data_IF_123891651892
#
_entry.id   IF_123891651892
#
_cell.length_a   1.000
_cell.length_b   1.000
_cell.length_c   1.000
_cell.angle_alpha   90.00
_cell.angle_beta   90.00
_cell.angle_gamma   90.00
#
_symmetry.space_group_name_H-M   'P 1'
#
loop_
_entity.id
_entity.type
_entity.pdbx_description
1 polymer ?
#
# COMPACT_ATOMS: atom_id res chain seq x y z
N UNK A 1 -24.22 3.74 -18.76
CA UNK A 1 -24.47 2.43 -18.25
C UNK A 1 -22.99 1.83 -17.67
N UNK A 2 -21.90 1.64 -17.39
CA UNK A 2 -20.99 1.15 -17.39
C UNK A 2 -20.08 0.98 -16.18
N UNK A 3 -20.50 1.65 -14.81
CA UNK A 3 -19.98 2.09 -13.36
C UNK A 3 -19.93 0.81 -12.44
N UNK A 4 -20.73 -0.37 -12.76
CA UNK A 4 -20.55 -1.54 -12.01
C UNK A 4 -20.08 -2.39 -12.37
N UNK A 5 -19.71 -2.49 -13.47
CA UNK A 5 -18.75 -3.70 -13.70
C UNK A 5 -17.10 -4.06 -13.62
N UNK A 6 -16.81 -3.09 -13.12
CA UNK A 6 -15.43 -2.63 -12.41
C UNK A 6 -15.25 -2.98 -10.92
N UNK A 7 -16.51 -2.48 -10.43
CA UNK A 7 -16.40 -3.16 -8.80
C UNK A 7 -16.53 -4.67 -8.67
N UNK A 8 -17.59 -5.08 -9.67
CA UNK A 8 -17.51 -6.87 -9.36
C UNK A 8 -16.31 -7.49 -9.60
N UNK A 9 -15.01 -6.91 -9.92
CA UNK A 9 -13.74 -8.24 -10.20
C UNK A 9 -13.06 -7.66 -8.86
N UNK A 10 -13.28 -6.82 -8.10
CA UNK A 10 -12.20 -6.69 -6.72
C UNK A 10 -13.08 -6.70 -5.92
N UNK A 11 -13.13 -7.93 -4.86
CA UNK A 11 -13.60 -8.63 -3.78
C UNK A 11 -12.57 -7.96 -2.73
N UNK A 12 -11.99 -6.85 -3.09
CA UNK A 12 -10.69 -6.56 -1.98
C UNK A 12 -10.89 -4.81 -2.01
N UNK A 13 -12.04 -4.67 -0.75
CA UNK A 13 -11.97 -3.27 -0.08
C UNK A 13 -11.10 -2.86 0.16
N UNK A 14 -10.52 -2.05 -0.75
CA UNK A 14 -9.13 -0.77 0.00
C UNK A 14 -9.54 -0.04 0.24
N UNK A 15 -9.25 0.25 1.58
CA UNK A 15 -9.61 1.45 2.02
C UNK A 15 -8.21 2.82 1.71
N UNK A 16 -9.01 3.48 1.46
CA UNK A 16 -8.25 5.13 1.25
C UNK A 16 -8.78 6.34 2.56
N UNK A 17 -7.88 7.07 2.85
CA UNK A 17 -8.45 8.28 3.53
C UNK A 17 -7.47 9.53 3.02
N UNK A 18 -8.03 10.89 3.26
CA UNK A 18 -7.74 12.03 2.57
C UNK A 18 -6.41 12.49 3.38
N UNK A 19 -5.18 12.76 3.46
CA UNK A 19 -4.02 13.46 4.26
C UNK A 19 -3.84 15.11 3.33
N UNK A 20 -3.82 16.37 3.87
CA UNK A 20 -3.16 17.18 3.64
C UNK A 20 -1.78 17.09 3.43
N UNK A 21 -1.13 17.25 1.97
CA UNK A 21 0.11 17.24 1.60
C UNK A 21 0.26 18.69 0.67
N UNK A 22 1.26 19.27 0.67
CA UNK A 22 1.97 20.46 0.26
C UNK A 22 2.14 20.29 -1.47
N UNK A 23 1.54 20.85 -2.22
CA UNK A 23 2.11 20.43 -4.12
C UNK A 23 3.70 20.44 -3.81
N UNK A 24 4.46 21.17 -3.17
CA UNK A 24 6.01 20.77 -3.06
C UNK A 24 6.03 19.20 -2.09
N UNK A 25 5.22 18.58 -1.90
CA UNK A 25 5.67 17.01 -1.43
C UNK A 25 4.77 16.06 -2.33
N UNK A 26 3.95 16.47 -3.42
CA UNK A 26 3.17 15.51 -4.16
C UNK A 26 4.28 15.21 -5.06
N UNK A 27 4.07 14.18 -5.43
CA UNK A 27 4.86 12.73 -6.59
C UNK A 27 3.86 12.20 -7.66
N UNK A 28 4.39 12.35 -8.40
CA UNK A 28 4.11 10.83 -9.44
C UNK A 28 3.60 9.89 -9.25
N UNK A 29 2.00 9.80 -9.40
CA UNK A 29 1.26 8.66 -9.11
C UNK A 29 0.02 8.95 -7.76
N UNK A 30 0.21 10.13 -7.34
CA UNK A 30 -0.11 10.35 -6.11
C UNK A 30 -2.52 11.02 -7.00
N UNK A 31 -3.27 10.43 -5.84
CA UNK A 31 -4.11 10.74 -6.09
C UNK A 31 -4.63 11.92 -5.64
N UNK A 32 -4.93 12.71 -6.04
CA UNK A 32 -5.76 14.18 -5.25
C UNK A 32 -6.41 14.87 -5.59
N UNK A 33 -7.74 15.29 -4.44
CA UNK A 33 -9.04 15.77 -4.95
C UNK A 33 -8.37 17.64 -5.26
N UNK A 34 -8.43 17.99 -7.06
CA UNK A 34 -7.84 19.00 -7.17
C UNK A 34 -9.22 19.77 -7.04
N UNK A 35 -9.37 20.78 -6.87
CA UNK A 35 -10.68 21.89 -6.72
C UNK A 35 -10.99 21.87 -7.64
N UNK A 36 -11.13 21.77 -9.05
CA UNK A 36 -11.67 22.05 -10.13
C UNK A 36 -11.76 20.90 -11.21
N UNK A 37 -10.60 20.09 -10.46
CA UNK A 37 -10.54 18.80 -11.84
C UNK A 37 -11.40 17.69 -10.80
N UNK A 38 -11.66 17.85 -9.46
CA UNK A 38 -12.38 16.39 -8.78
C UNK A 38 -10.71 16.03 -8.57
N UNK A 39 -11.29 14.12 -8.57
CA UNK A 39 -10.11 13.39 -8.32
C UNK A 39 -8.99 13.11 -9.44
N UNK A 40 -8.05 13.59 -9.18
CA UNK A 40 -7.55 13.21 -10.01
C UNK A 40 -5.70 12.69 -10.21
N UNK A 41 -4.69 12.49 -10.92
CA UNK A 41 -3.56 12.17 -10.51
C UNK A 41 -2.71 12.78 -10.90
N UNK A 42 -1.59 12.44 -10.23
CA UNK A 42 -0.58 13.42 -10.72
C UNK A 42 0.73 12.88 -11.48
N UNK A 43 0.57 13.25 -12.88
CA UNK A 43 1.15 12.53 -13.97
C UNK A 43 2.45 13.14 -13.74
N UNK A 44 2.85 14.47 -14.05
CA UNK A 44 4.22 14.81 -14.01
C UNK A 44 4.63 15.48 -12.64
N UNK A 45 5.41 15.85 -12.40
CA UNK A 45 6.01 17.37 -11.33
C UNK A 45 7.45 17.58 -11.95
N UNK A 46 7.37 18.94 -12.04
CA UNK A 46 8.34 19.82 -12.75
C UNK A 46 8.84 20.91 -11.48
N UNK A 47 9.92 20.16 -10.50
CA UNK A 47 10.11 21.47 -9.59
C UNK A 47 10.99 22.30 -9.92
N UNK A 48 10.66 23.38 -10.34
CA UNK A 48 11.58 24.33 -10.15
C UNK A 48 12.34 25.46 -8.78
N UNK A 49 13.24 26.07 -9.03
CA UNK A 49 13.66 26.72 -8.03
C UNK A 49 12.78 27.70 -7.44
N UNK A 50 12.74 27.94 -6.10
CA UNK A 50 11.22 28.33 -5.33
C UNK A 50 10.54 29.44 -5.46
N UNK A 51 9.35 29.73 -6.00
CA UNK A 51 8.62 29.07 -4.78
C UNK A 51 7.38 28.25 -5.70
N UNK A 52 7.25 27.76 -6.86
CA UNK A 52 6.36 27.05 -7.45
C UNK A 52 6.90 25.74 -8.35
N UNK A 53 5.39 24.67 -8.09
CA UNK A 53 6.04 23.57 -8.56
C UNK A 53 4.80 23.18 -10.08
N UNK A 54 5.19 22.89 -11.13
CA UNK A 54 4.35 22.73 -11.96
C UNK A 54 3.88 20.93 -11.97
N UNK A 55 2.71 21.02 -11.88
CA UNK A 55 1.87 19.41 -11.72
C UNK A 55 0.97 19.52 -13.27
N UNK A 56 1.20 18.10 -13.89
CA UNK A 56 0.51 17.63 -15.03
C UNK A 56 -0.76 16.77 -14.15
N UNK A 57 -1.98 16.55 -14.92
CA UNK A 57 -2.61 15.76 -13.93
C UNK A 57 -3.08 14.80 -14.76
N UNK A 58 -3.86 13.77 -14.64
CA UNK A 58 -4.17 12.52 -15.62
C UNK A 58 -5.53 12.13 -14.62
N UNK A 59 -6.55 11.48 -15.46
CA UNK A 59 -7.67 10.99 -15.00
C UNK A 59 -7.42 9.75 -15.62
N UNK A 60 -8.84 8.71 -15.16
CA UNK A 60 -8.67 7.43 -15.70
C UNK A 60 -8.67 7.57 -17.10
N UNK A 61 -8.69 8.23 -17.91
CA UNK A 61 -8.80 7.45 -19.14
C UNK A 61 -7.62 8.38 -20.39
N UNK A 62 -6.60 8.54 -19.47
CA UNK A 62 -5.33 9.19 -19.66
C UNK A 62 -4.48 10.37 -19.26
N UNK A 63 -3.47 10.88 -19.94
CA UNK A 63 -2.92 11.73 -19.47
C UNK A 63 -3.61 12.89 -19.89
N UNK A 64 -4.08 14.16 -18.65
CA UNK A 64 -4.92 14.92 -18.91
C UNK A 64 -3.88 15.82 -19.52
N UNK A 65 -4.48 17.38 -20.59
CA UNK A 65 -3.75 18.30 -20.96
C UNK A 65 -3.98 18.91 -19.99
N UNK A 66 -4.77 18.87 -18.74
CA UNK A 66 -4.97 19.70 -17.69
C UNK A 66 -3.14 19.96 -16.69
N UNK A 67 -2.58 21.43 -16.74
CA UNK A 67 -1.36 20.94 -16.18
C UNK A 67 -1.78 22.29 -15.49
N UNK A 68 -1.03 22.58 -13.95
CA UNK A 68 -1.05 23.91 -13.31
C UNK A 68 0.18 24.18 -12.59
N UNK A 69 0.36 25.56 -12.73
CA UNK A 69 1.93 26.10 -11.84
C UNK A 69 1.01 26.07 -10.28
N UNK A 70 1.38 25.74 -9.27
CA UNK A 70 0.66 25.75 -7.77
C UNK A 70 2.08 26.32 -6.96
N UNK A 71 2.23 27.36 -6.26
CA UNK A 71 2.67 27.47 -4.97
C UNK A 71 3.02 26.19 -4.51
N UNK A 72 4.50 26.16 -4.32
CA UNK A 72 4.81 24.93 -3.82
C UNK A 72 4.40 24.58 -1.97
N UNK A 73 3.95 25.48 -0.88
CA UNK A 73 3.23 25.30 -0.03
C UNK A 73 1.73 25.04 -0.22
N UNK A 74 1.28 25.07 -1.09
CA UNK A 74 -0.34 25.10 -1.49
C UNK A 74 -0.62 23.49 -0.67
N UNK A 75 -1.96 23.31 -0.25
CA UNK A 75 -2.42 21.97 0.38
C UNK A 75 -3.08 21.72 -0.60
N UNK A 76 -2.93 20.11 -1.04
CA UNK A 76 -3.61 19.93 -1.64
C UNK A 76 -4.11 18.36 -0.59
N UNK A 77 -5.42 17.88 -0.72
CA UNK A 77 -5.68 16.76 -0.17
C UNK A 77 -5.54 15.46 -0.98
N UNK A 78 -4.64 14.36 -0.36
CA UNK A 78 -3.74 13.46 -1.18
C UNK A 78 -4.61 12.19 -0.46
N UNK A 79 -4.98 10.92 -1.42
CA UNK A 79 -5.28 9.80 -1.24
C UNK A 79 -4.04 9.00 -0.74
N UNK A 80 -4.12 8.58 0.67
CA UNK A 80 -3.13 7.62 0.89
C UNK A 80 -3.84 6.28 1.17
N UNK A 81 -3.42 5.30 1.82
CA UNK A 81 -3.91 3.92 2.03
C UNK A 81 -3.98 3.92 3.45
N UNK A 82 -5.44 3.78 3.92
CA UNK A 82 -6.22 3.53 5.14
C UNK A 82 -5.85 2.54 6.07
N UNK A 83 -5.77 3.22 7.12
CA UNK A 83 -5.14 2.50 8.48
C UNK A 83 -5.16 0.83 8.90
N UNK A 84 -6.29 0.53 8.65
CA UNK A 84 -6.92 -0.72 8.26
C UNK A 84 -5.61 -2.03 6.85
N UNK A 85 -5.66 -0.76 5.56
CA UNK A 85 -4.68 -1.76 4.56
C UNK A 85 -3.08 -1.44 5.10
N UNK A 86 -2.88 -0.36 5.81
CA UNK A 86 -1.34 -0.16 6.23
C UNK A 86 -0.49 -1.25 7.42
N UNK A 87 -1.88 -1.22 8.11
CA UNK A 87 -1.42 -2.44 9.07
C UNK A 87 -1.75 -3.94 8.45
N UNK A 88 -2.45 -4.20 7.74
CA UNK A 88 -2.61 -5.32 6.91
C UNK A 88 -1.34 -5.57 6.37
N UNK A 89 -0.61 -4.53 5.13
CA UNK A 89 0.26 -4.74 4.70
C UNK A 89 2.01 -5.01 5.84
N UNK A 90 2.20 -4.28 6.83
CA UNK A 90 3.28 -3.94 7.70
C UNK A 90 2.84 -5.26 8.44
N UNK A 91 1.65 -6.40 8.99
CA UNK A 91 1.49 -7.30 9.30
C UNK A 91 2.38 -8.71 8.97
N UNK A 92 2.27 -8.31 7.19
CA UNK A 92 2.18 -9.29 6.22
C UNK A 92 3.70 -9.57 5.93
N UNK A 93 4.07 -8.13 5.89
CA UNK A 93 6.12 -8.16 6.13
C UNK A 93 6.71 -8.67 7.20
N UNK A 94 6.11 -8.48 8.44
CA UNK A 94 6.51 -8.89 9.66
C UNK A 94 6.81 -10.20 9.65
N UNK A 95 5.52 -10.71 9.19
CA UNK A 95 5.64 -12.35 8.81
C UNK A 95 6.45 -12.90 8.24
N UNK A 96 6.53 -12.16 6.78
CA UNK A 96 7.24 -12.86 5.48
C UNK A 96 9.11 -12.19 6.48
N UNK A 97 9.26 -11.38 7.20
CA UNK A 97 10.71 -11.16 8.00
C UNK A 97 10.94 -12.40 8.40
N UNK A 98 9.82 -12.91 9.73
CA UNK A 98 9.77 -13.62 10.36
C UNK A 98 9.97 -15.19 10.06
N UNK A 99 9.38 -15.36 9.22
CA UNK A 99 9.54 -16.80 8.58
C UNK A 99 10.51 -16.95 7.36
N UNK A 100 11.68 -16.03 7.07
CA UNK A 100 12.19 -15.94 6.31
C UNK A 100 11.82 -16.26 4.78
N UNK A 101 10.76 -16.00 3.99
CA UNK A 101 10.06 -16.23 3.25
C UNK A 101 9.36 -14.88 2.32
N UNK A 102 9.28 -14.96 0.80
CA UNK A 102 8.64 -13.85 0.41
C UNK A 102 6.96 -13.47 0.77
N UNK A 103 6.68 -12.26 0.96
CA UNK A 103 5.06 -12.40 1.31
C UNK A 103 4.21 -13.25 0.58
N UNK A 104 2.73 -13.15 1.20
CA UNK A 104 1.38 -13.74 0.47
C UNK A 104 1.05 -13.07 -0.20
N UNK A 105 0.40 -13.83 -1.00
CA UNK A 105 -0.12 -13.05 -2.60
C UNK A 105 -1.52 -12.21 -2.29
N UNK A 106 -1.90 -12.37 -1.11
CA UNK A 106 -2.86 -11.31 -0.58
C UNK A 106 -2.07 -9.86 -0.30
N UNK A 107 -0.62 -9.77 0.41
CA UNK A 107 0.02 -8.83 0.66
C UNK A 107 0.20 -8.47 -0.84
N UNK A 108 1.02 -8.85 -1.50
CA UNK A 108 2.01 -8.63 -2.96
C UNK A 108 0.58 -7.61 -3.94
N UNK A 109 -1.06 -8.27 -3.68
CA UNK A 109 -2.32 -7.46 -4.13
C UNK A 109 -2.29 -6.48 -3.47
N UNK A 110 -2.33 -6.20 -2.41
CA UNK A 110 -2.42 -5.09 -1.77
C UNK A 110 -1.87 -4.14 -1.85
N UNK A 111 -0.28 -4.60 -1.75
CA UNK A 111 0.87 -3.72 -2.28
C UNK A 111 0.62 -2.34 -3.39
N UNK A 112 0.96 -3.64 -4.54
CA UNK A 112 0.59 -3.61 -5.59
C UNK A 112 -0.59 -2.44 -5.88
N UNK A 113 -1.99 -2.56 -5.43
CA UNK A 113 -3.25 -1.51 -5.43
C UNK A 113 -2.96 -0.39 -4.28
N UNK A 114 -2.06 -0.46 -4.16
CA UNK A 114 -1.60 1.19 -3.39
C UNK A 114 -0.70 1.55 -4.10
N UNK A 115 0.13 0.63 -4.76
CA UNK A 115 1.60 1.66 -5.61
C UNK A 115 1.11 1.69 -7.14
N UNK A 116 -0.17 1.25 -7.59
CA UNK A 116 -0.35 1.45 -9.06
C UNK A 116 -0.87 2.80 -9.42
N UNK A 117 0.13 3.33 -10.98
CA UNK A 117 -0.58 4.58 -10.91
C UNK A 117 -1.57 4.69 -12.13
N UNK A 118 -2.67 3.89 -12.24
CA UNK A 118 -4.06 3.90 -12.93
C UNK A 118 -4.21 2.66 -14.13
N UNK A 119 -4.94 2.60 -14.56
CA UNK A 119 -5.39 1.17 -15.16
C UNK A 119 -4.78 0.52 -16.26
N UNK A 120 -3.51 1.34 -16.71
CA UNK A 120 -2.75 1.40 -17.72
C UNK A 120 -1.46 0.52 -17.12
N UNK A 121 -0.97 0.68 -16.26
CA UNK A 121 0.18 0.52 -15.21
C UNK A 121 0.27 -1.07 -14.97
N UNK A 122 1.52 -1.07 -15.27
CA UNK A 122 2.03 -2.50 -15.15
C UNK A 122 1.67 -3.80 -13.88
N UNK A 123 1.72 -2.32 -12.48
CA UNK A 123 0.86 -2.71 -11.22
C UNK A 123 -0.24 -3.16 -11.46
N UNK A 124 -1.25 -2.08 -12.19
CA UNK A 124 -2.73 -2.26 -12.39
C UNK A 124 -2.86 -3.78 -12.68
N UNK A 125 -2.45 -4.50 -13.69
CA UNK A 125 -1.97 -5.63 -14.65
C UNK A 125 -2.28 -6.72 -13.73
N UNK A 126 -0.98 -6.27 -13.00
CA UNK A 126 -1.04 -7.33 -11.78
C UNK A 126 -1.93 -7.15 -10.76
N UNK A 127 -2.19 -6.38 -10.57
CA UNK A 127 -3.44 -6.34 -9.67
C UNK A 127 -4.73 -7.37 -9.73
N UNK A 128 -5.12 -6.63 -11.41
CA UNK A 128 -6.51 -7.33 -11.85
C UNK A 128 -6.31 -8.69 -12.37
N UNK A 129 -5.11 -9.49 -12.81
CA UNK A 129 -4.88 -11.12 -13.10
C UNK A 129 -3.88 -11.44 -12.93
N UNK A 130 -2.90 -10.75 -12.10
CA UNK A 130 -1.49 -11.28 -11.88
C UNK A 130 -0.46 -11.27 -12.59
N UNK A 131 -0.38 -10.61 -14.26
CA UNK A 131 0.24 -10.55 -15.33
C UNK A 131 1.46 -9.78 -14.39
N UNK A 132 3.04 -10.10 -14.82
CA UNK A 132 3.83 -9.25 -14.81
C UNK A 132 4.40 -9.19 -16.26
N UNK A 133 4.68 -7.75 -16.74
CA UNK A 133 5.03 -7.46 -17.82
C UNK A 133 6.37 -6.50 -17.80
N UNK A 134 7.49 -6.78 -18.52
CA UNK A 134 8.63 -6.14 -18.62
C UNK A 134 8.65 -4.83 -17.91
N UNK A 135 7.71 -3.55 -17.74
CA UNK A 135 7.90 -2.42 -16.95
C UNK A 135 7.25 -2.51 -16.08
N UNK A 136 6.91 -3.56 -15.41
CA UNK A 136 6.76 -4.00 -13.76
C UNK A 136 7.78 -3.56 -12.84
N UNK A 137 9.13 -3.59 -13.40
CA UNK A 137 10.67 -3.66 -12.32
C UNK A 137 10.65 -1.86 -12.69
N UNK A 138 10.92 -1.07 -14.00
CA UNK A 138 10.91 -0.24 -14.15
C UNK A 138 9.83 0.77 -13.32
N UNK A 139 8.32 0.54 -13.54
CA UNK A 139 7.26 0.90 -12.84
C UNK A 139 7.55 1.20 -11.11
N UNK A 140 8.05 -0.24 -10.23
CA UNK A 140 8.71 0.64 -9.20
C UNK A 140 9.51 0.73 -8.75
N UNK A 141 11.10 0.67 -9.75
CA UNK A 141 11.88 1.97 -9.78
C UNK A 141 11.39 3.01 -10.16
N UNK A 142 10.90 3.61 -10.70
CA UNK A 142 9.97 5.23 -10.80
C UNK A 142 9.41 5.48 -9.47
N UNK A 143 8.79 4.89 -8.62
CA UNK A 143 8.03 4.82 -7.70
C UNK A 143 9.00 4.79 -6.65
N UNK A 144 9.89 4.28 -6.44
CA UNK A 144 10.97 4.45 -4.77
C UNK A 144 11.81 5.37 -5.21
N UNK A 145 12.26 6.19 -6.38
CA UNK A 145 12.64 7.37 -6.27
C UNK A 145 11.53 8.23 -6.40
N UNK A 146 10.47 8.93 -6.15
CA UNK A 146 9.51 9.19 -6.01
C UNK A 146 8.59 9.13 -5.03
N UNK A 147 8.91 7.92 -4.24
CA UNK A 147 7.86 7.50 -2.75
C UNK A 147 9.38 6.77 -1.98
N UNK A 148 10.81 7.35 -1.22
CA UNK A 148 11.42 6.58 -0.53
C UNK A 148 10.94 5.85 0.58
N UNK A 149 10.00 6.37 1.13
CA UNK A 149 9.87 5.64 2.22
C UNK A 149 8.32 4.71 2.31
N UNK A 150 8.03 4.34 0.62
CA UNK A 150 6.90 2.93 0.43
C UNK A 150 8.24 2.15 0.41
N UNK A 151 9.54 2.13 0.18
CA UNK A 151 10.65 1.03 -0.38
C UNK A 151 10.88 -0.04 0.54
N UNK A 152 10.09 -0.27 1.69
CA UNK A 152 10.34 -1.66 2.29
C UNK A 152 8.88 -2.31 1.37
N UNK A 153 7.67 -1.65 0.76
CA UNK A 153 6.75 -2.40 0.19
C UNK A 153 7.08 -2.76 -0.66
N UNK A 154 7.97 -1.54 -1.88
CA UNK A 154 8.64 -1.98 -3.01
C UNK A 154 9.28 -3.14 -3.58
N UNK A 155 9.95 -3.06 -2.06
CA UNK A 155 10.89 -4.59 -1.90
C UNK A 155 10.65 -5.24 -1.52
N UNK A 156 9.65 -5.51 -0.92
CA UNK A 156 8.61 -6.74 -0.71
C UNK A 156 8.16 -7.39 -1.64
N UNK A 157 7.48 -6.39 -2.53
CA UNK A 157 6.70 -6.84 -4.07
C UNK A 157 7.67 -7.26 -5.01
N UNK A 158 8.95 -7.26 -4.92
CA UNK A 158 9.71 -7.20 -5.97
C UNK A 158 10.43 -8.47 -5.61
N UNK A 159 10.29 -8.27 -4.64
CA UNK A 159 11.42 -9.98 -3.77
C UNK A 159 10.39 -11.15 -4.22
N UNK A 160 8.66 -11.03 -3.82
CA UNK A 160 8.00 -11.58 -4.01
C UNK A 160 7.61 -11.98 -5.61
N UNK A 161 7.80 -11.00 -6.63
CA UNK A 161 7.59 -11.58 -8.04
C UNK A 161 8.84 -12.38 -8.45
N UNK A 162 9.80 -11.66 -7.74
CA UNK A 162 11.29 -12.79 -8.36
C UNK A 162 11.04 -13.67 -7.96
N UNK A 163 11.03 -14.24 -6.75
CA UNK A 163 10.65 -15.75 -6.22
C UNK A 163 9.43 -16.68 -6.83
N UNK A 164 8.66 -15.81 -7.70
CA UNK A 164 7.23 -16.74 -8.48
C UNK A 164 8.30 -17.10 -9.22
N UNK A 165 7.53 -18.83 -9.43
CA UNK A 165 8.40 -19.91 -10.25
C UNK A 165 7.46 -19.60 -11.69
N UNK A 166 5.97 -19.62 -11.45
CA UNK A 166 5.35 -19.35 -12.87
C UNK A 166 5.24 -17.29 -12.62
N UNK A 167 5.27 -16.96 -14.02
CA UNK A 167 5.20 -15.51 -14.20
C UNK A 167 4.01 -15.29 -14.77
N UNK A 168 3.17 -16.49 -15.20
CA UNK A 168 1.85 -16.22 -15.88
C UNK A 168 0.47 -15.37 -14.93
N UNK A 169 -0.41 -15.45 -15.40
CA UNK A 169 -1.42 -14.45 -14.58
C UNK A 169 -1.79 -15.35 -13.51
N UNK A 170 -2.18 -14.72 -12.11
CA UNK A 170 -2.43 -15.44 -11.22
C UNK A 170 -3.82 -15.25 -11.19
N UNK A 171 -4.62 -16.41 -11.44
CA UNK A 171 -5.86 -16.55 -10.09
C UNK A 171 -6.11 -15.88 -9.09
N UNK A 172 -6.49 -14.34 -8.76
CA UNK A 172 -6.66 -13.76 -7.67
C UNK A 172 -7.96 -14.89 -7.33
N UNK A 173 -7.79 -15.54 -6.34
CA UNK A 173 -8.64 -16.90 -5.77
C UNK A 173 -9.43 -15.57 -4.62
N UNK A 174 -10.56 -15.16 -4.73
CA UNK A 174 -11.15 -14.57 -3.83
C UNK A 174 -11.14 -15.83 -2.29
N UNK A 175 -10.51 -15.50 -1.42
CA UNK A 175 -10.20 -15.78 0.01
C UNK A 175 -12.01 -16.33 0.61
N UNK A 176 -12.81 -17.02 0.18
CA UNK A 176 -14.07 -16.81 1.29
C UNK A 176 -13.11 -17.02 2.40
N UNK A 177 -14.10 -16.07 3.62
CA UNK A 177 -13.64 -16.90 4.58
C UNK A 177 -13.53 -18.34 4.99
N UNK A 178 -12.39 -18.75 5.84
CA UNK A 178 -12.62 -20.38 5.97
C UNK A 178 -14.29 -20.38 7.07
N UNK A 179 -15.39 -21.07 6.17
CA UNK A 179 -16.52 -21.05 6.89
C UNK A 179 -16.22 -22.30 8.13
N UNK A 180 -16.19 -21.63 9.02
CA UNK A 180 -16.24 -22.13 10.13
C UNK A 180 -17.26 -23.18 10.46
N UNK A 181 -16.79 -24.34 10.10
CA UNK A 181 -18.14 -25.61 10.06
C UNK A 181 -18.60 -25.56 11.69
N UNK A 182 -19.79 -24.90 11.59
CA UNK A 182 -20.21 -24.83 12.99
C UNK A 182 -20.69 -26.29 13.15
N UNK A 183 -20.88 -27.02 14.21
CA UNK A 183 -21.74 -28.01 13.98
C UNK A 183 -22.95 -27.61 14.29
N UNK A 184 -23.80 -27.75 13.17
CA UNK A 184 -25.36 -27.42 13.52
C UNK A 184 -25.32 -28.05 14.90
N UNK A 185 -25.88 -27.37 16.21
CA UNK A 185 -26.36 -28.08 17.02
C UNK A 185 -28.13 -28.76 16.74
N UNK A 186 -28.37 -29.15 17.47
CA UNK A 186 -29.83 -29.69 17.10
C UNK A 186 -30.75 -28.42 17.97
N UNK A 187 -32.16 -28.11 17.54
CA UNK A 187 -33.12 -27.59 18.55
C UNK A 187 -33.44 -28.73 18.98
N UNK A 188 -33.20 -28.25 20.47
CA UNK A 188 -34.12 -28.47 21.55
C UNK A 188 -34.14 -28.21 22.97
N UNK A 189 -35.30 -27.48 23.26
CA UNK A 189 -35.26 -27.54 24.64
C UNK A 189 -34.66 -26.28 25.79
N UNK A 190 -35.41 -25.20 25.65
CA UNK A 190 -35.00 -24.72 27.30
C UNK A 190 -36.21 -25.51 28.18
N UNK A 191 -36.01 -26.04 29.61
CA UNK A 191 -36.28 -24.96 30.64
C UNK A 191 -35.36 -23.95 31.99
N UNK A 192 -35.70 -23.07 32.50
CA UNK A 192 -34.99 -22.42 33.65
C UNK A 192 -34.74 -22.98 34.52
N UNK A 193 -33.57 -22.48 35.28
CA UNK A 193 -33.50 -22.21 36.73
C UNK A 193 -32.18 -21.71 37.05
N UNK A 194 -32.89 -20.48 38.36
CA UNK A 194 -31.69 -20.22 39.13
C UNK A 194 -31.36 -21.03 40.04
N UNK A 195 -29.78 -19.89 40.51
CA UNK A 195 -28.91 -20.45 41.28
C UNK A 195 -27.51 -19.15 41.49
N UNK A 196 -28.01 -19.02 42.81
CA UNK A 196 -26.94 -17.62 43.49
C UNK A 196 -26.00 -18.64 43.69
N UNK A 197 -24.61 -18.16 43.86
CA UNK A 197 -23.73 -17.91 44.95
C UNK A 197 -22.66 -17.28 44.51
N UNK A 198 -21.63 -16.56 45.82
CA UNK A 198 -20.51 -16.07 45.55
C UNK A 198 -19.30 -16.81 45.86
N UNK A 199 -18.22 -16.07 45.92
CA UNK A 199 -16.85 -16.04 46.10
C UNK A 199 -15.70 -16.26 45.84
N UNK A 200 -14.43 -15.83 45.99
CA UNK A 200 -13.57 -16.43 46.13
C UNK A 200 -12.73 -16.50 44.41
N UNK A 201 -11.80 -15.81 44.06
CA UNK A 201 -10.31 -15.21 44.69
C UNK A 201 -9.47 -15.66 44.39
N UNK A 202 -8.69 -15.63 43.26
CA UNK A 202 -7.54 -15.66 42.82
C UNK A 202 -6.58 -14.59 41.77
N UNK A 203 -5.89 -14.08 42.63
CA UNK A 203 -5.01 -13.02 41.39
C UNK A 203 -3.78 -14.17 40.44
N UNK A 204 -3.41 -13.98 39.32
CA UNK A 204 -1.88 -13.58 39.34
C UNK A 204 -1.52 -12.72 38.96
N UNK A 205 -0.34 -11.83 38.98
CA UNK A 205 0.70 -11.62 38.13
C UNK A 205 0.52 -10.28 37.38
N UNK A 206 0.42 -9.44 37.82
CA UNK A 206 0.98 -8.13 37.20
C UNK A 206 2.82 -7.97 36.75
N UNK A 207 2.30 -8.28 35.34
CA UNK A 207 2.93 -7.68 34.51
C UNK A 207 3.12 -6.76 33.78
N UNK A 208 3.33 -5.70 34.33
CA UNK A 208 4.05 -4.77 33.59
C UNK A 208 4.98 -4.82 32.56
N UNK A 209 4.24 -5.35 31.38
CA UNK A 209 5.07 -4.56 30.22
C UNK A 209 4.40 -3.44 29.19
N UNK A 210 5.30 -2.53 29.26
CA UNK A 210 4.76 -1.52 28.77
C UNK A 210 4.56 -1.90 27.10
N UNK A 211 3.12 -1.77 27.53
CA UNK A 211 2.38 -1.52 26.25
C UNK A 211 2.65 -0.38 25.78
N UNK A 212 3.21 0.12 24.66
CA UNK A 212 3.36 0.74 24.41
C UNK A 212 2.11 0.88 23.43
N UNK A 213 1.20 1.96 23.34
CA UNK A 213 -0.24 2.06 22.71
C UNK A 213 0.08 2.07 21.31
N UNK A 214 -0.29 0.94 20.72
CA UNK A 214 -0.09 0.46 19.28
C UNK A 214 -0.30 2.13 18.72
N UNK A 215 -1.08 3.18 18.94
CA UNK A 215 -1.41 4.20 18.49
C UNK A 215 0.14 4.95 19.05
N UNK A 216 0.82 5.13 19.78
CA UNK A 216 2.30 5.78 19.96
C UNK A 216 3.46 4.58 18.97
N UNK A 217 3.11 3.85 18.62
CA UNK A 217 4.20 2.95 17.57
C UNK A 217 3.69 3.25 16.69
N UNK A 218 2.73 3.35 16.00
CA UNK A 218 1.78 3.96 14.82
C UNK A 218 2.65 5.76 14.43
N UNK A 219 2.61 6.43 15.41
CA UNK A 219 3.12 7.68 16.01
C UNK A 219 4.38 8.03 15.54
N UNK A 220 5.26 6.95 16.27
CA UNK A 220 6.86 6.69 16.01
C UNK A 220 7.00 6.62 14.82
N UNK A 221 6.02 5.38 13.82
CA UNK A 221 6.61 5.03 12.42
C UNK A 221 5.95 6.08 11.77
N UNK A 222 4.94 6.65 11.88
CA UNK A 222 5.25 8.05 10.78
C UNK A 222 5.41 9.09 11.11
N UNK A 223 6.30 9.38 12.53
CA UNK A 223 7.46 10.48 13.16
C UNK A 223 8.96 9.64 12.25
N UNK A 224 8.35 8.66 11.92
CA UNK A 224 10.24 8.36 11.54
C UNK A 224 10.04 8.10 10.17
N UNK A 225 8.75 8.03 9.17
CA UNK A 225 8.67 8.00 7.92
C UNK A 225 9.03 9.37 7.54
N UNK A 226 8.23 10.66 8.40
CA UNK A 226 8.47 11.88 8.08
C UNK A 226 9.87 12.17 8.19
N UNK A 227 10.72 11.57 9.09
CA UNK A 227 12.19 12.24 9.43
C UNK A 227 12.91 11.56 8.11
N UNK A 228 13.13 10.33 7.63
CA UNK A 228 13.33 9.56 7.01
C UNK A 228 13.29 10.57 5.56
N UNK A 229 11.98 11.02 5.29
CA UNK A 229 11.69 12.07 3.97
C UNK A 229 12.74 13.57 3.83
N UNK A 230 13.49 13.30 5.36
CA UNK A 230 13.99 14.55 5.19
C UNK A 230 15.56 14.49 5.08
N UNK A 231 16.03 12.88 5.23
CA UNK A 231 17.35 13.27 5.28
C UNK A 231 18.14 12.58 3.87
N UNK A 232 17.30 11.84 3.14
CA UNK A 232 17.32 11.36 1.96
C UNK A 232 17.75 12.24 0.87
N UNK A 233 17.80 13.50 1.02
CA UNK A 233 18.40 14.38 0.06
C UNK A 233 19.59 14.70 -0.50
N UNK A 234 20.49 13.86 0.36
CA UNK A 234 21.76 13.83 0.24
C UNK A 234 22.30 12.82 -0.09
N UNK A 235 23.32 12.77 -1.81
CA UNK A 235 24.19 11.53 -1.96
C UNK A 235 22.94 10.63 -3.09
N UNK A 236 23.38 10.25 -4.51
CA UNK A 236 22.71 9.42 -4.95
C UNK A 236 22.24 9.77 -6.30
N UNK A 237 22.65 10.62 -7.07
CA UNK A 237 22.71 10.87 -8.66
C UNK A 237 24.10 10.77 -9.66
N UNK A 238 24.22 9.38 -9.42
CA UNK A 238 25.31 8.63 -10.56
C UNK A 238 25.88 6.92 -9.90
N UNK A 239 25.13 6.09 -10.60
CA UNK A 239 25.41 4.76 -10.88
C UNK A 239 24.12 3.82 -11.32
N UNK A 240 23.64 4.12 -12.35
CA UNK A 240 22.61 3.31 -13.19
C UNK A 240 21.92 3.33 -13.94
N UNK A 241 23.60 2.66 -15.18
CA UNK A 241 23.15 2.29 -16.74
C UNK A 241 23.98 1.60 -16.36
N UNK A 242 23.49 0.47 -17.52
CA UNK A 242 23.89 -0.89 -18.20
C UNK A 242 24.01 -2.38 -17.18
N UNK A 243 22.79 -2.78 -16.40
CA UNK A 243 22.34 -4.46 -16.69
C UNK A 243 20.41 -4.11 -17.10
N UNK A 244 19.86 -5.01 -17.26
CA UNK A 244 18.98 -5.31 -17.26
C UNK A 244 17.88 -5.25 -15.92
N UNK A 245 17.17 -4.44 -15.70
CA UNK A 245 16.87 -3.70 -14.59
C UNK A 245 15.89 -5.10 -13.35
N UNK A 246 15.25 -6.33 -14.12
CA UNK A 246 15.38 -7.86 -14.07
C UNK A 246 16.40 -8.18 -13.06
N UNK A 247 17.59 -8.29 -13.53
CA UNK A 247 18.55 -8.22 -12.88
C UNK A 247 19.54 -7.92 -11.47
N UNK A 248 19.14 -6.54 -11.65
CA UNK A 248 19.34 -5.67 -10.44
C UNK A 248 18.82 -5.91 -9.55
N UNK A 249 17.52 -6.56 -9.93
CA UNK A 249 16.50 -7.09 -8.67
C UNK A 249 16.55 -8.30 -8.11
N UNK A 250 16.74 -9.28 -9.13
CA UNK A 250 17.47 -10.34 -8.40
C UNK A 250 19.08 -10.17 -7.54
N UNK A 251 19.80 -9.52 -7.83
CA UNK A 251 21.23 -9.46 -7.24
C UNK A 251 21.18 -8.53 -6.16
N UNK A 252 19.90 -7.68 -5.77
CA UNK A 252 19.69 -6.83 -4.62
C UNK A 252 18.92 -7.90 -3.33
N UNK A 253 17.92 -8.89 -4.38
CA UNK A 253 17.35 -9.84 -3.55
C UNK A 253 18.60 -11.10 -2.82
N UNK A 254 19.12 -11.74 -3.28
CA UNK A 254 19.94 -12.30 -2.44
C UNK A 254 21.22 -11.82 -1.58
N UNK A 255 21.22 -10.49 -1.27
CA UNK A 255 22.20 -9.97 -0.34
C UNK A 255 21.48 -9.35 0.54
#
# INVERSE_FOLDING_TARGET
>A
MEKGALETRLRFSLHYEFVTRRAGQLACGSVVKEPRLGLVRVATVARTPAPFVHIGWADDDGPSTAAGRYHADQPFAVRVPGQADRLSIHRGLERAAWLNRPISRDTARLIAAHLHRGPTSSLYGFVTDGSITDDFFEELDQIQEDHQALRPWIRALAHYVVSREDLGPLRWESAAPPEQAQPRAPRDALPASAGDRRHRGCHPLVLVRKQIEADHALQLIDAAYALGFTAGRADGIAEAIRRPVWARWKAGVER
#
